data_IF_206281130726
#
_entry.id   IF_206281130726
#
_cell.length_a   1.000
_cell.length_b   1.000
_cell.length_c   1.000
_cell.angle_alpha   90.00
_cell.angle_beta   90.00
_cell.angle_gamma   90.00
#
_symmetry.space_group_name_H-M   'P 1'
#
loop_
_entity.id
_entity.type
_entity.pdbx_description
1 polymer ?
#
# COMPACT_ATOMS: atom_id res chain seq x y z
N UNK A 1 15.90 -49.99 -11.82
CA UNK A 1 16.78 -48.59 -12.49
C UNK A 1 14.92 -48.14 -11.90
N UNK A 2 14.59 -46.94 -11.71
CA UNK A 2 13.83 -46.28 -11.23
C UNK A 2 14.01 -45.11 -12.10
N UNK A 3 13.18 -44.13 -13.09
CA UNK A 3 13.43 -43.55 -13.89
C UNK A 3 12.16 -42.29 -13.45
N UNK A 4 13.29 -41.23 -12.75
CA UNK A 4 12.29 -39.73 -11.60
C UNK A 4 12.12 -39.08 -13.11
N UNK A 5 11.03 -38.31 -13.26
CA UNK A 5 10.59 -37.18 -13.42
C UNK A 5 11.28 -35.92 -13.13
N UNK A 6 11.47 -34.96 -13.97
CA UNK A 6 12.35 -33.73 -13.53
C UNK A 6 11.70 -32.87 -13.12
N UNK A 7 12.55 -32.36 -11.51
CA UNK A 7 12.10 -31.84 -10.97
C UNK A 7 11.36 -32.41 -9.09
N UNK A 8 11.55 -33.59 -9.08
CA UNK A 8 11.96 -34.79 -7.85
C UNK A 8 12.36 -34.58 -6.87
N UNK A 9 12.32 -34.69 -5.76
CA UNK A 9 12.96 -34.41 -4.95
C UNK A 9 13.09 -35.48 -4.54
N UNK A 10 14.57 -36.31 -4.27
CA UNK A 10 15.36 -37.25 -3.43
C UNK A 10 15.25 -36.94 -1.95
N UNK A 11 14.84 -38.09 -1.14
CA UNK A 11 14.83 -38.08 0.51
C UNK A 11 16.32 -38.95 0.89
N UNK A 12 16.30 -39.51 0.37
CA UNK A 12 17.38 -40.46 0.85
C UNK A 12 18.89 -39.93 0.67
N UNK A 13 19.89 -39.99 1.52
CA UNK A 13 21.22 -39.83 0.94
C UNK A 13 22.00 -41.28 0.51
N UNK A 14 22.83 -41.10 -0.27
CA UNK A 14 23.60 -42.60 -0.95
C UNK A 14 24.37 -43.16 -0.21
N UNK A 15 24.23 -44.75 0.00
CA UNK A 15 24.87 -45.29 0.82
C UNK A 15 24.08 -46.14 2.25
N UNK A 16 22.51 -45.24 2.30
CA UNK A 16 21.90 -45.95 3.27
C UNK A 16 21.00 -46.81 2.43
N UNK A 17 20.95 -47.93 3.88
CA UNK A 17 20.30 -49.49 3.65
C UNK A 17 18.51 -48.85 3.80
N UNK A 18 18.04 -49.11 2.49
CA UNK A 18 16.28 -48.94 2.33
C UNK A 18 15.38 -50.41 2.26
N UNK A 19 14.55 -50.43 3.30
CA UNK A 19 13.53 -51.45 3.47
C UNK A 19 12.73 -51.20 1.80
N UNK A 20 11.99 -52.15 2.33
CA UNK A 20 10.60 -52.52 1.21
C UNK A 20 9.84 -51.35 2.00
N UNK A 21 8.79 -50.54 1.07
CA UNK A 21 8.04 -49.85 1.33
C UNK A 21 8.40 -48.03 2.10
N UNK A 22 9.84 -47.95 2.49
CA UNK A 22 9.90 -47.10 2.34
C UNK A 22 10.27 -45.99 1.14
N UNK A 23 9.97 -44.48 1.44
CA UNK A 23 9.82 -43.27 0.60
C UNK A 23 11.28 -43.19 0.04
N UNK A 24 10.98 -43.31 -1.04
CA UNK A 24 12.24 -43.04 -1.98
C UNK A 24 12.65 -41.45 -2.56
N UNK A 25 11.67 -41.19 -2.93
CA UNK A 25 11.31 -39.69 -3.80
C UNK A 25 9.87 -39.21 -3.71
N UNK A 26 10.01 -37.83 -3.11
CA UNK A 26 8.73 -37.06 -3.68
C UNK A 26 9.08 -36.46 -4.76
N UNK A 27 7.84 -37.15 -5.24
CA UNK A 27 7.44 -36.30 -6.76
C UNK A 27 6.51 -35.13 -6.03
N UNK A 28 6.89 -33.70 -6.49
CA UNK A 28 5.93 -32.71 -6.44
C UNK A 28 4.49 -32.60 -7.48
N UNK A 29 3.56 -32.55 -6.85
CA UNK A 29 2.19 -32.67 -7.76
C UNK A 29 2.12 -31.08 -8.51
N UNK A 30 3.15 -31.04 -9.38
CA UNK A 30 2.63 -30.11 -11.09
C UNK A 30 0.99 -30.22 -11.10
N UNK A 31 -0.02 -29.66 -10.10
CA UNK A 31 -0.66 -29.25 -10.92
C UNK A 31 -0.91 -28.72 -12.05
N UNK A 32 -1.04 -29.72 -13.17
CA UNK A 32 -1.10 -29.12 -14.66
C UNK A 32 -2.65 -28.47 -14.04
N UNK A 33 -1.67 -27.17 -14.00
CA UNK A 33 -3.43 -25.96 -14.28
C UNK A 33 -4.46 -26.21 -14.91
N UNK A 34 -5.67 -27.00 -14.76
CA UNK A 34 -6.31 -27.14 -15.25
C UNK A 34 -7.37 -25.64 -15.90
N UNK A 35 -6.71 -25.75 -17.06
CA UNK A 35 -7.25 -24.49 -18.06
C UNK A 35 -8.40 -24.58 -18.06
N UNK A 36 -8.71 -23.46 -17.01
CA UNK A 36 -10.52 -23.60 -16.66
C UNK A 36 -10.68 -22.17 -17.30
N UNK A 37 -10.95 -22.61 -18.25
CA UNK A 37 -11.65 -21.67 -19.58
C UNK A 37 -12.44 -20.35 -18.51
N UNK A 38 -12.99 -20.49 -17.53
CA UNK A 38 -13.44 -19.12 -16.80
C UNK A 38 -12.62 -18.66 -15.96
N UNK A 39 -11.56 -19.22 -16.08
CA UNK A 39 -10.94 -18.22 -15.51
C UNK A 39 -9.91 -16.85 -15.86
N UNK A 40 -10.45 -16.64 -16.84
CA UNK A 40 -10.08 -15.98 -17.48
C UNK A 40 -10.37 -14.10 -17.26
N UNK A 41 -11.03 -13.70 -17.99
CA UNK A 41 -11.88 -12.08 -17.63
C UNK A 41 -12.63 -12.09 -16.57
N UNK A 42 -12.94 -13.42 -15.89
CA UNK A 42 -13.59 -12.73 -14.43
C UNK A 42 -12.54 -12.58 -13.56
N UNK A 43 -11.31 -13.08 -13.79
CA UNK A 43 -9.96 -13.28 -12.62
C UNK A 43 -9.09 -12.28 -12.52
N UNK A 44 -9.14 -11.60 -14.01
CA UNK A 44 -8.88 -10.07 -14.27
C UNK A 44 -9.22 -8.89 -13.53
N UNK A 45 -10.71 -8.93 -13.78
CA UNK A 45 -11.79 -8.00 -12.93
C UNK A 45 -11.72 -8.26 -10.87
N UNK A 46 -11.52 -9.67 -10.67
CA UNK A 46 -11.14 -9.98 -8.88
C UNK A 46 -9.80 -9.12 -8.76
N UNK A 47 -8.79 -9.72 -9.68
CA UNK A 47 -7.50 -8.80 -9.11
C UNK A 47 -7.38 -7.43 -9.07
N UNK A 48 -7.81 -6.70 -10.16
CA UNK A 48 -7.86 -5.01 -10.36
C UNK A 48 -9.12 -4.63 -9.51
N UNK A 49 -10.05 -5.71 -8.62
CA UNK A 49 -10.97 -4.79 -7.28
C UNK A 49 -10.27 -5.51 -6.63
N UNK A 50 -9.14 -6.16 -5.97
CA UNK A 50 -8.72 -6.72 -4.69
C UNK A 50 -9.47 -7.38 -4.17
N UNK A 51 -10.44 -8.26 -4.85
CA UNK A 51 -11.80 -9.34 -4.00
C UNK A 51 -11.13 -10.64 -3.54
N UNK A 52 -11.57 -10.94 -2.61
CA UNK A 52 -11.16 -12.49 -2.34
C UNK A 52 -11.65 -13.53 -3.32
N UNK A 53 -10.80 -14.27 -3.76
CA UNK A 53 -11.66 -15.32 -4.61
C UNK A 53 -12.55 -16.27 -4.13
N UNK A 54 -13.36 -16.97 -5.53
CA UNK A 54 -14.46 -17.24 -4.38
C UNK A 54 -14.18 -18.80 -4.33
N UNK A 55 -12.91 -19.44 -4.28
CA UNK A 55 -11.97 -20.54 -4.03
C UNK A 55 -10.70 -20.16 -3.47
N UNK A 56 -10.79 -19.37 -2.34
CA UNK A 56 -9.43 -19.20 -1.89
C UNK A 56 -8.52 -20.48 -1.28
N UNK A 57 -7.46 -20.35 -1.82
CA UNK A 57 -6.25 -21.04 -1.37
C UNK A 57 -5.90 -20.85 0.21
N UNK A 58 -5.53 -22.24 0.98
CA UNK A 58 -5.13 -21.36 1.98
C UNK A 58 -3.44 -21.39 2.46
N UNK A 59 -2.79 -20.40 2.76
CA UNK A 59 -1.21 -19.69 2.30
C UNK A 59 -0.94 -20.15 3.98
N UNK A 60 0.43 -20.61 3.80
CA UNK A 60 1.64 -20.59 4.94
C UNK A 60 1.82 -18.98 5.43
N UNK A 61 1.37 -19.08 6.64
CA UNK A 61 1.46 -17.56 7.40
C UNK A 61 3.82 -17.94 7.77
N UNK A 62 4.09 -18.66 7.82
CA UNK A 62 5.66 -18.48 8.78
C UNK A 62 6.32 -19.92 7.84
N UNK A 63 7.67 -19.49 7.83
CA UNK A 63 8.54 -20.35 7.50
C UNK A 63 8.75 -21.82 8.04
N UNK A 64 8.40 -22.71 7.59
CA UNK A 64 8.79 -24.11 8.54
C UNK A 64 8.56 -25.18 7.95
N UNK A 65 8.56 -26.56 8.43
CA UNK A 65 8.37 -28.09 8.13
C UNK A 65 6.79 -28.25 8.43
N UNK A 66 6.28 -28.49 7.60
CA UNK A 66 5.14 -29.46 7.71
C UNK A 66 4.83 -30.40 8.15
N UNK A 67 4.03 -30.73 8.95
CA UNK A 67 3.62 -31.79 9.27
C UNK A 67 2.09 -31.92 9.38
N UNK A 68 1.90 -33.39 9.01
CA UNK A 68 0.05 -33.71 9.20
C UNK A 68 -0.75 -34.12 10.71
N UNK A 69 -1.48 -33.23 11.12
CA UNK A 69 -2.29 -33.75 12.03
C UNK A 69 -3.59 -34.54 11.51
N UNK A 70 -4.44 -34.83 13.16
CA UNK A 70 -5.35 -35.39 12.85
C UNK A 70 -6.76 -34.61 12.05
N UNK A 71 -7.73 -35.48 11.80
CA UNK A 71 -8.74 -35.19 11.34
C UNK A 71 -9.75 -35.08 11.89
N UNK A 72 -10.13 -33.42 11.92
CA UNK A 72 -11.46 -32.86 12.93
C UNK A 72 -12.08 -32.55 12.22
N UNK A 73 -13.07 -32.79 12.33
CA UNK A 73 -14.70 -32.62 11.89
C UNK A 73 -15.12 -31.91 10.31
N UNK A 74 -14.09 -33.54 9.66
CA UNK A 74 -14.00 -33.23 8.29
C UNK A 74 -12.98 -32.61 7.45
N UNK A 75 -11.89 -31.82 7.98
CA UNK A 75 -10.89 -30.65 8.22
C UNK A 75 -9.61 -31.46 8.37
N UNK A 76 -8.86 -31.45 7.57
CA UNK A 76 -7.46 -31.88 7.86
C UNK A 76 -6.93 -30.97 8.87
N UNK A 77 -5.85 -31.33 9.74
CA UNK A 77 -4.99 -30.26 10.49
C UNK A 77 -3.89 -30.37 9.99
N UNK A 78 -3.46 -29.08 9.62
CA UNK A 78 -1.45 -29.30 9.01
C UNK A 78 -1.12 -28.31 9.76
N UNK A 79 -0.05 -28.63 10.61
CA UNK A 79 0.73 -28.09 11.19
C UNK A 79 2.43 -27.77 10.72
N UNK A 80 2.63 -26.33 10.85
CA UNK A 80 3.27 -25.50 10.48
C UNK A 80 4.56 -25.44 11.61
N UNK A 81 5.89 -26.22 11.53
CA UNK A 81 6.94 -25.80 12.92
C UNK A 81 8.01 -24.97 11.95
N UNK A 82 8.43 -23.77 12.41
CA UNK A 82 9.24 -22.68 12.25
C UNK A 82 10.69 -23.36 13.08
N UNK A 83 11.65 -22.89 12.57
CA UNK A 83 12.68 -23.08 13.57
C UNK A 83 13.27 -22.52 15.36
N UNK A 84 12.65 -20.97 14.88
CA UNK A 84 12.33 -20.32 15.99
C UNK A 84 11.16 -21.41 16.90
N UNK A 85 10.75 -22.34 16.81
CA UNK A 85 9.75 -22.80 17.49
C UNK A 85 8.32 -22.60 17.76
N UNK A 86 8.25 -21.57 16.85
CA UNK A 86 6.72 -21.11 16.59
C UNK A 86 6.07 -22.52 15.54
N UNK A 87 4.82 -22.36 16.08
CA UNK A 87 3.67 -23.69 15.51
C UNK A 87 2.16 -23.08 15.30
N UNK A 88 1.90 -23.25 13.48
CA UNK A 88 0.85 -22.42 13.19
C UNK A 88 -0.18 -23.84 13.07
N UNK A 89 -1.14 -23.67 13.09
CA UNK A 89 -2.12 -24.90 12.75
C UNK A 89 -3.50 -24.40 11.93
N UNK A 90 -3.12 -25.47 10.32
CA UNK A 90 -4.12 -24.75 9.30
C UNK A 90 -5.31 -25.81 9.05
N UNK A 91 -6.32 -25.47 9.06
CA UNK A 91 -7.26 -26.65 9.12
C UNK A 91 -8.22 -26.92 7.40
N UNK A 92 -7.58 -27.53 6.67
CA UNK A 92 -7.72 -27.69 5.57
C UNK A 92 -9.21 -28.61 4.89
N UNK A 93 -9.73 -28.52 4.43
CA UNK A 93 -11.32 -29.49 4.35
C UNK A 93 -10.77 -30.16 3.71
N UNK A 94 -11.14 -31.50 3.89
CA UNK A 94 -11.15 -33.10 2.88
C UNK A 94 -11.43 -32.55 1.50
N UNK A 95 -12.47 -31.70 1.08
CA UNK A 95 -13.05 -31.41 -0.67
C UNK A 95 -11.30 -30.84 -1.37
N UNK A 96 -10.84 -30.58 -0.43
CA UNK A 96 -9.89 -29.63 -1.22
C UNK A 96 -8.25 -30.41 -1.33
N UNK A 97 -7.92 -29.95 -2.39
CA UNK A 97 -6.61 -30.75 -2.57
C UNK A 97 -5.20 -30.00 -2.08
N UNK A 98 -4.40 -31.19 -1.10
CA UNK A 98 -3.52 -30.27 -0.52
C UNK A 98 -2.09 -30.62 -1.12
N UNK A 99 -1.47 -29.42 -1.24
CA UNK A 99 -0.06 -29.19 -2.23
C UNK A 99 0.84 -29.78 -1.60
N UNK A 100 1.14 -29.73 -0.47
CA UNK A 100 2.71 -29.99 0.35
C UNK A 100 2.15 -31.31 0.68
N UNK A 101 3.34 -32.29 1.67
CA UNK A 101 3.53 -33.35 1.70
C UNK A 101 4.23 -32.93 3.17
N UNK A 102 3.82 -34.39 3.94
CA UNK A 102 4.70 -34.52 5.07
C UNK A 102 6.66 -34.36 5.14
N UNK A 103 6.49 -33.35 6.13
CA UNK A 103 7.97 -33.27 6.79
C UNK A 103 8.40 -32.15 5.10
N UNK A 104 7.88 -31.70 4.58
CA UNK A 104 7.92 -30.81 3.29
C UNK A 104 8.68 -29.25 4.14
N UNK A 105 9.34 -28.75 3.92
CA UNK A 105 9.86 -27.54 4.27
C UNK A 105 9.05 -26.61 3.51
N UNK A 106 8.13 -25.46 3.76
CA UNK A 106 7.60 -24.46 3.11
C UNK A 106 7.78 -22.85 3.66
N UNK A 107 7.81 -22.19 2.20
CA UNK A 107 7.83 -20.68 2.85
C UNK A 107 7.05 -19.88 2.89
N UNK A 108 6.99 -18.74 4.01
CA UNK A 108 5.56 -18.15 4.14
C UNK A 108 5.05 -17.56 2.91
N UNK A 109 4.02 -17.78 2.28
CA UNK A 109 3.11 -16.99 1.74
C UNK A 109 2.91 -18.09 0.46
N UNK A 110 3.52 -19.85 0.72
CA UNK A 110 3.60 -20.65 -0.37
C UNK A 110 1.29 -21.33 0.17
N UNK A 111 0.84 -21.52 -0.89
CA UNK A 111 -0.01 -22.30 -0.76
C UNK A 111 -0.34 -23.47 -0.31
N UNK A 112 -0.87 -24.43 0.85
CA UNK A 112 -0.82 -25.27 1.51
C UNK A 112 -2.08 -26.24 0.60
N UNK A 113 -3.03 -25.58 0.27
CA UNK A 113 -3.86 -26.11 -0.32
C UNK A 113 -4.42 -25.63 -1.83
N UNK A 114 -5.15 -26.28 -2.74
CA UNK A 114 -5.66 -25.80 -4.02
C UNK A 114 -6.24 -24.78 -3.55
N UNK A 115 -6.51 -23.97 -5.08
CA UNK A 115 -7.38 -22.59 -5.13
C UNK A 115 -6.75 -21.59 -5.27
N UNK A 116 -7.15 -20.27 -5.69
CA UNK A 116 -6.50 -18.88 -6.10
C UNK A 116 -5.72 -17.96 -4.46
N UNK A 117 -4.57 -17.81 -4.46
CA UNK A 117 -4.32 -16.83 -3.43
C UNK A 117 -4.89 -15.47 -3.45
N UNK A 118 -5.41 -15.06 -2.18
CA UNK A 118 -5.50 -13.54 -1.85
C UNK A 118 -5.12 -13.01 -2.07
N UNK A 119 -5.01 -11.73 -3.27
CA UNK A 119 -3.89 -10.80 -2.49
C UNK A 119 -3.57 -10.55 -1.34
N UNK A 120 -4.40 -9.91 -0.39
CA UNK A 120 -4.35 -9.52 0.76
C UNK A 120 -3.67 -10.38 1.81
N UNK A 121 -4.12 -11.86 1.63
CA UNK A 121 -3.36 -12.71 2.72
C UNK A 121 -1.84 -12.91 2.54
N UNK A 122 -1.00 -12.24 0.88
CA UNK A 122 0.15 -11.96 0.63
C UNK A 122 0.77 -10.64 0.99
N UNK A 123 -0.11 -9.73 0.83
CA UNK A 123 0.01 -8.66 1.13
C UNK A 123 0.44 -8.62 3.07
N UNK A 124 -0.12 -9.34 3.71
CA UNK A 124 0.24 -9.61 5.30
C UNK A 124 0.94 -10.53 5.30
N UNK A 125 1.24 -11.36 4.58
CA UNK A 125 2.43 -12.28 5.10
C UNK A 125 3.73 -11.52 4.55
N UNK A 126 3.89 -11.33 3.19
CA UNK A 126 5.11 -11.50 2.62
C UNK A 126 5.32 -9.59 2.15
N UNK A 127 4.40 -8.83 2.04
CA UNK A 127 4.22 -7.13 2.58
C UNK A 127 4.58 -7.12 1.04
N UNK A 128 4.28 -5.51 0.19
CA UNK A 128 3.54 -4.98 -0.65
C UNK A 128 4.46 -5.10 -2.25
N UNK A 129 5.54 -5.75 -2.07
CA UNK A 129 6.29 -5.58 -2.88
C UNK A 129 6.04 -7.33 -3.44
N UNK A 130 5.95 -8.27 -2.42
CA UNK A 130 5.42 -9.34 -3.23
C UNK A 130 4.12 -9.64 -3.54
N UNK A 131 2.99 -8.68 -3.36
CA UNK A 131 1.85 -8.37 -3.93
C UNK A 131 1.65 -7.68 -5.22
N UNK A 132 2.83 -6.65 -5.52
CA UNK A 132 2.81 -6.31 -6.85
C UNK A 132 3.37 -7.20 -7.34
N UNK A 133 4.57 -7.97 -7.65
CA UNK A 133 4.65 -9.07 -8.47
C UNK A 133 3.92 -9.95 -8.59
N UNK A 134 3.19 -10.20 -7.49
CA UNK A 134 1.83 -11.09 -7.57
C UNK A 134 1.17 -11.06 -8.49
N UNK A 135 0.10 -9.87 -8.56
CA UNK A 135 -0.68 -9.31 -9.46
C UNK A 135 -0.41 -9.11 -10.67
N UNK A 136 0.82 -8.74 -10.97
CA UNK A 136 1.23 -8.04 -12.22
C UNK A 136 1.39 -9.88 -12.70
N UNK A 137 2.10 -10.96 -12.54
CA UNK A 137 2.05 -12.59 -13.25
C UNK A 137 1.15 -13.01 -13.28
N UNK A 138 -0.25 -12.93 -12.17
CA UNK A 138 -1.59 -13.69 -12.38
C UNK A 138 -2.22 -12.77 -13.39
N UNK A 139 -1.97 -11.12 -13.57
CA UNK A 139 -2.38 -10.68 -14.50
C UNK A 139 -2.25 -11.05 -16.13
N UNK A 140 -0.76 -10.98 -16.15
CA UNK A 140 -0.30 -11.43 -17.56
C UNK A 140 -0.24 -12.91 -17.63
N UNK A 141 0.04 -13.63 -16.75
CA UNK A 141 -0.53 -15.32 -17.12
C UNK A 141 -2.15 -15.28 -18.02
N UNK A 142 -2.75 -14.74 -17.18
CA UNK A 142 -4.57 -15.12 -17.87
C UNK A 142 -3.91 -14.04 -19.30
N UNK A 143 -3.69 -13.42 -19.09
CA UNK A 143 -3.47 -12.34 -20.84
C UNK A 143 -2.58 -13.32 -21.63
N UNK A 144 -1.73 -13.98 -21.16
CA UNK A 144 -0.76 -14.65 -22.36
C UNK A 144 -1.20 -16.10 -22.33
N UNK A 145 -2.65 -16.95 -21.55
CA UNK A 145 -3.61 -17.81 -21.99
C UNK A 145 -4.16 -17.43 -23.02
N UNK A 146 -4.48 -16.18 -23.19
CA UNK A 146 -5.29 -15.88 -24.16
C UNK A 146 -4.98 -15.37 -25.54
N UNK A 147 -3.69 -15.94 -25.98
CA UNK A 147 -3.08 -15.16 -26.70
C UNK A 147 -2.22 -13.39 -27.00
N UNK A 148 -2.84 -12.69 -26.17
CA UNK A 148 -2.78 -11.10 -26.17
C UNK A 148 -1.32 -11.17 -25.18
N UNK A 149 -0.51 -10.15 -25.64
CA UNK A 149 1.04 -9.65 -25.43
C UNK A 149 0.56 -8.40 -24.88
N UNK A 150 0.93 -8.03 -23.61
CA UNK A 150 0.41 -6.55 -23.26
C UNK A 150 2.25 -6.13 -22.32
N UNK A 151 2.32 -4.91 -22.24
CA UNK A 151 3.38 -4.49 -21.62
C UNK A 151 3.36 -4.58 -19.91
N UNK A 152 4.30 -5.10 -19.31
CA UNK A 152 3.36 -4.96 -17.92
C UNK A 152 4.30 -3.69 -17.38
N UNK A 153 4.09 -2.74 -17.80
CA UNK A 153 3.94 -1.55 -17.25
C UNK A 153 2.89 -0.74 -17.11
N UNK A 154 2.20 -1.51 -17.61
CA UNK A 154 0.58 -1.15 -18.29
C UNK A 154 0.08 -1.38 -16.92
N UNK A 155 0.17 -2.53 -16.51
CA UNK A 155 -0.21 -3.08 -14.77
C UNK A 155 0.22 -2.50 -13.89
N UNK A 156 1.57 -2.42 -13.91
CA UNK A 156 1.91 -1.68 -12.94
C UNK A 156 1.60 -0.30 -12.50
N UNK A 157 1.53 0.42 -13.54
CA UNK A 157 0.81 1.74 -13.29
C UNK A 157 -0.80 1.39 -12.69
N UNK A 158 -1.21 0.79 -12.71
CA UNK A 158 -2.70 0.33 -12.08
C UNK A 158 -2.46 -0.18 -10.76
N UNK A 159 -1.06 -1.34 -10.57
CA UNK A 159 -1.25 -1.76 -9.16
C UNK A 159 -0.51 -0.93 -8.27
N UNK A 160 0.26 0.03 -8.57
CA UNK A 160 0.68 1.21 -7.79
C UNK A 160 -0.19 2.07 -7.21
N UNK A 161 -1.34 2.35 -8.64
CA UNK A 161 -2.16 3.31 -7.92
C UNK A 161 -3.00 2.74 -6.94
N UNK A 162 -3.60 1.25 -7.21
CA UNK A 162 -4.20 0.29 -5.78
C UNK A 162 -3.40 0.88 -4.49
N UNK A 163 -1.72 0.95 -4.67
CA UNK A 163 -1.15 0.86 -3.37
C UNK A 163 -0.71 2.35 -2.93
N UNK A 164 -1.66 3.11 -3.23
CA UNK A 164 -0.88 4.49 -3.06
C UNK A 164 -1.35 4.79 -1.41
N UNK A 165 -2.37 4.33 -1.29
CA UNK A 165 -3.10 4.45 0.27
C UNK A 165 -2.25 3.72 1.18
N UNK A 166 -2.11 4.16 2.41
CA UNK A 166 -2.41 3.66 3.72
C UNK A 166 -3.08 3.78 4.55
N UNK A 167 -3.58 3.29 5.42
CA UNK A 167 -4.43 3.32 6.54
C UNK A 167 -3.16 2.96 8.04
N UNK A 168 -4.14 4.15 8.50
CA UNK A 168 -3.46 4.42 9.72
C UNK A 168 -3.89 3.87 11.14
N UNK A 169 -2.67 3.00 11.85
CA UNK A 169 -3.38 2.09 12.82
C UNK A 169 -3.28 2.67 14.31
N UNK A 170 -1.46 4.20 14.06
CA UNK A 170 -1.98 4.76 15.48
C UNK A 170 -1.34 6.08 14.98
N UNK A 171 -2.10 7.07 15.19
CA UNK A 171 -1.86 8.50 14.62
C UNK A 171 -0.97 9.28 15.40
N UNK A 172 -0.61 8.60 16.50
CA UNK A 172 0.58 9.09 17.51
C UNK A 172 0.19 10.49 17.76
N UNK A 173 1.41 11.94 17.28
CA UNK A 173 1.02 13.08 17.66
C UNK A 173 0.87 13.85 15.92
N UNK A 174 0.69 13.01 15.41
CA UNK A 174 0.27 13.42 14.06
C UNK A 174 -1.39 14.15 13.72
N UNK A 175 -1.77 14.57 12.82
CA UNK A 175 -2.94 15.16 12.38
C UNK A 175 -3.91 14.37 11.90
N UNK A 176 -3.52 12.92 11.54
CA UNK A 176 -4.23 11.84 11.61
C UNK A 176 -4.75 11.46 12.32
N UNK A 177 -6.22 10.58 11.66
CA UNK A 177 -7.07 10.32 12.66
C UNK A 177 -6.47 8.19 12.86
N UNK A 178 -7.03 7.38 13.42
CA UNK A 178 -7.14 6.29 13.35
C UNK A 178 -8.13 5.76 12.20
N UNK A 179 -7.52 4.47 11.71
CA UNK A 179 -8.24 3.62 10.60
C UNK A 179 -8.40 4.48 9.65
N UNK A 180 -8.27 5.76 9.32
CA UNK A 180 -8.43 6.98 7.83
C UNK A 180 -6.91 6.00 7.11
N UNK A 181 -7.67 6.37 5.74
CA UNK A 181 -7.22 6.06 4.40
C UNK A 181 -5.91 7.32 4.14
N UNK A 182 -4.92 7.60 4.34
CA UNK A 182 -4.41 8.44 3.67
C UNK A 182 -3.10 8.25 2.88
N UNK A 183 -2.71 8.88 1.95
CA UNK A 183 -1.89 9.06 1.02
C UNK A 183 -0.74 8.93 1.44
N UNK A 184 0.16 7.91 1.25
CA UNK A 184 1.45 7.22 1.36
C UNK A 184 2.35 8.42 1.22
N UNK A 185 2.22 9.28 0.69
CA UNK A 185 3.50 10.54 0.57
C UNK A 185 2.98 11.41 1.66
N UNK A 186 1.79 12.00 1.37
CA UNK A 186 1.51 12.73 2.98
C UNK A 186 1.56 11.98 4.06
N UNK A 187 1.64 10.64 4.23
CA UNK A 187 2.04 10.02 5.72
C UNK A 187 3.73 10.97 5.73
N UNK A 188 4.24 9.72 5.63
CA UNK A 188 5.88 9.86 5.24
C UNK A 188 6.25 11.36 5.10
N UNK A 189 5.67 12.94 4.65
CA UNK A 189 5.48 14.49 4.87
C UNK A 189 5.26 14.68 6.23
N UNK A 190 4.31 13.83 6.78
CA UNK A 190 3.69 14.55 8.26
C UNK A 190 4.78 13.93 9.21
N UNK A 191 5.02 12.72 8.54
CA UNK A 191 6.11 12.55 9.73
C UNK A 191 7.40 12.87 9.82
N UNK A 192 7.62 13.33 8.65
CA UNK A 192 9.19 13.97 8.35
C UNK A 192 8.82 15.18 8.78
N UNK A 193 7.84 15.88 9.41
CA UNK A 193 7.56 17.48 9.89
C UNK A 193 7.61 17.33 11.28
N UNK A 194 7.39 15.92 12.00
CA UNK A 194 7.60 15.94 13.60
C UNK A 194 8.46 15.36 13.63
N UNK A 195 9.32 14.89 13.15
CA UNK A 195 10.62 13.80 13.29
C UNK A 195 11.38 15.34 13.92
N UNK A 196 12.23 14.97 14.64
CA UNK A 196 13.16 15.66 15.91
C UNK A 196 12.27 17.02 16.96
N UNK A 197 10.87 16.70 16.57
CA UNK A 197 9.97 18.00 17.50
C UNK A 197 9.63 17.30 18.91
N UNK A 198 9.61 18.15 19.85
CA UNK A 198 9.03 18.03 20.88
C UNK A 198 7.11 18.30 21.41
N UNK A 199 6.39 17.21 22.26
CA UNK A 199 5.10 17.64 22.82
C UNK A 199 5.68 18.15 24.05
N UNK A 200 4.90 19.03 24.12
CA UNK A 200 4.71 19.88 25.64
C UNK A 200 4.09 18.80 26.38
N UNK A 201 3.92 18.25 27.73
CA UNK A 201 3.81 17.49 28.43
C UNK A 201 2.92 18.35 29.96
N UNK A 202 3.81 19.72 30.17
CA UNK A 202 3.48 20.85 31.36
C UNK A 202 3.89 21.85 30.29
N UNK A 203 3.04 22.98 30.66
CA UNK A 203 3.88 23.98 30.20
C UNK A 203 3.79 25.25 31.35
N UNK A 204 4.09 24.87 32.73
CA UNK A 204 4.85 25.26 33.41
C UNK A 204 4.15 26.68 33.91
N UNK A 205 4.73 27.26 34.04
CA UNK A 205 4.55 29.24 33.46
C UNK A 205 4.89 29.67 32.81
N UNK A 206 4.98 29.16 31.13
CA UNK A 206 5.17 29.70 29.71
C UNK A 206 3.71 30.96 29.43
N UNK A 207 3.83 31.93 28.60
CA UNK A 207 2.54 32.24 28.00
C UNK A 207 2.39 31.86 27.13
N UNK A 208 3.21 31.66 26.14
CA UNK A 208 3.36 31.52 24.53
C UNK A 208 3.19 29.61 24.39
N UNK A 209 3.82 28.82 25.03
CA UNK A 209 3.19 27.60 24.79
C UNK A 209 2.22 27.00 25.60
N UNK A 210 1.55 25.91 25.05
CA UNK A 210 0.43 25.27 25.87
C UNK A 210 0.70 23.75 25.80
N UNK A 211 -0.06 22.94 26.78
CA UNK A 211 0.02 21.83 26.79
C UNK A 211 -0.25 20.98 25.93
N UNK A 212 0.46 19.99 25.01
CA UNK A 212 -0.07 19.49 23.82
C UNK A 212 0.46 19.86 22.14
N UNK A 213 1.19 20.84 22.61
CA UNK A 213 1.69 21.49 21.82
C UNK A 213 2.38 21.26 21.01
N UNK A 214 3.06 21.20 19.52
CA UNK A 214 4.41 20.39 19.00
C UNK A 214 5.07 21.88 18.68
N UNK A 215 6.47 21.47 19.11
CA UNK A 215 7.36 22.25 19.39
C UNK A 215 8.48 22.15 18.56
N UNK A 216 9.10 23.12 18.55
CA UNK A 216 11.11 22.97 17.62
C UNK A 216 12.04 22.80 19.04
N UNK A 217 12.93 22.01 19.01
CA UNK A 217 13.86 22.11 20.10
C UNK A 217 14.35 23.18 20.28
N UNK A 218 14.39 24.24 19.33
CA UNK A 218 14.82 26.07 19.29
C UNK A 218 13.84 26.76 20.17
N UNK A 219 12.80 26.49 19.92
CA UNK A 219 11.62 27.21 20.54
C UNK A 219 11.56 26.77 21.84
N UNK A 220 11.46 25.67 22.51
CA UNK A 220 11.66 25.06 23.40
C UNK A 220 13.26 25.90 24.22
N UNK A 221 14.33 25.96 23.62
CA UNK A 221 15.32 26.44 24.53
C UNK A 221 15.18 27.77 24.32
N UNK A 222 14.65 28.80 23.84
CA UNK A 222 14.46 29.99 23.92
C UNK A 222 13.53 29.92 25.21
N UNK A 223 12.26 29.34 24.98
CA UNK A 223 11.33 29.96 26.07
C UNK A 223 11.72 29.76 27.17
N UNK A 224 12.33 28.49 28.05
CA UNK A 224 12.99 27.89 28.94
C UNK A 224 14.40 28.82 29.20
N UNK A 225 15.03 29.37 28.82
CA UNK A 225 16.00 30.39 28.91
C UNK A 225 14.98 31.50 29.27
N UNK A 226 13.75 32.12 28.68
CA UNK A 226 13.14 33.31 29.52
C UNK A 226 12.82 33.00 30.68
N UNK A 227 11.94 31.69 30.84
CA UNK A 227 11.57 31.39 32.04
C UNK A 227 12.74 31.09 33.27
N UNK A 228 13.83 30.49 32.82
CA UNK A 228 14.66 30.26 33.78
C UNK A 228 15.40 32.03 34.40
N UNK A 229 15.21 32.91 33.79
CA UNK A 229 15.73 34.09 33.87
C UNK A 229 15.11 34.77 34.82
N UNK A 230 13.32 34.57 34.37
CA UNK A 230 12.06 34.87 35.27
C UNK A 230 12.21 34.14 36.19
N UNK A 231 13.13 33.05 37.01
CA UNK A 231 13.25 32.66 38.32
C UNK A 231 11.36 31.53 38.23
N UNK A 232 11.26 31.29 36.90
CA UNK A 232 9.61 30.45 36.55
C UNK A 232 10.01 28.92 36.33
N UNK A 233 8.74 28.42 36.59
CA UNK A 233 9.18 26.54 36.43
C UNK A 233 8.65 26.67 34.74
N UNK A 234 9.84 25.94 34.10
CA UNK A 234 10.52 25.33 32.83
C UNK A 234 9.34 25.06 32.67
N UNK A 235 9.09 24.55 31.13
CA UNK A 235 8.26 23.57 30.01
C UNK A 235 8.90 22.13 30.21
N UNK A 236 7.85 21.19 30.54
CA UNK A 236 8.67 19.81 30.72
C UNK A 236 7.90 19.09 29.22
N UNK A 237 8.69 18.03 28.71
CA UNK A 237 8.67 18.16 27.03
C UNK A 237 8.99 16.58 26.72
N UNK A 238 8.23 15.54 26.14
CA UNK A 238 8.60 14.81 25.73
C UNK A 238 8.80 14.51 23.77
N UNK A 239 9.56 13.41 23.73
CA UNK A 239 9.69 12.87 21.58
C UNK A 239 8.08 12.97 21.33
N UNK A 240 7.95 13.80 20.28
CA UNK A 240 6.73 13.66 19.52
C UNK A 240 6.68 11.91 18.94
N UNK A 241 5.43 11.00 19.41
CA UNK A 241 5.57 10.36 18.39
C UNK A 241 5.43 10.20 17.20
N UNK A 242 5.80 9.23 15.83
CA UNK A 242 5.35 9.36 14.49
C UNK A 242 4.16 8.34 14.63
N UNK A 243 3.36 8.64 13.43
CA UNK A 243 2.26 7.60 13.00
C UNK A 243 2.73 6.67 12.58
N UNK A 244 1.82 5.15 13.09
CA UNK A 244 2.30 4.12 12.17
C UNK A 244 1.04 3.73 11.39
N UNK A 245 1.48 3.07 9.96
CA UNK A 245 0.49 3.09 9.29
C UNK A 245 0.98 1.60 8.69
N UNK A 246 -0.20 0.76 7.98
CA UNK A 246 0.03 -0.47 7.55
C UNK A 246 -0.41 -0.19 6.07
N UNK A 247 0.36 -1.10 5.03
CA UNK A 247 0.27 -0.75 3.71
C UNK A 247 -1.42 -1.48 3.21
N UNK A 248 -2.20 -0.53 2.30
CA UNK A 248 -3.50 -1.52 2.22
C UNK A 248 -3.54 -1.56 0.42
N UNK A 249 -4.23 -2.68 0.36
CA UNK A 249 -4.85 -2.96 -1.35
C UNK A 249 -5.48 -2.37 -1.47
N UNK A 250 -5.99 -1.71 -2.38
CA UNK A 250 -7.40 -0.87 -2.64
C UNK A 250 -7.90 -1.41 -4.03
N UNK A 251 -8.91 -2.11 -4.43
CA UNK A 251 -9.94 -2.14 -5.62
C UNK A 251 -9.75 -1.13 -6.36
N UNK A 252 -9.60 -0.76 -7.79
CA UNK A 252 -9.39 0.03 -8.41
C UNK A 252 -11.13 1.20 -8.49
N UNK A 253 -11.61 0.41 -8.42
CA UNK A 253 -12.99 1.56 -8.22
C UNK A 253 -13.03 2.33 -6.69
N UNK A 254 -12.45 1.64 -5.75
CA UNK A 254 -12.44 2.29 -4.04
C UNK A 254 -10.61 3.02 -4.54
N UNK A 255 -10.18 2.44 -5.16
CA UNK A 255 -8.67 3.77 -5.62
C UNK A 255 -9.27 4.74 -6.29
N UNK A 256 -9.81 4.84 -6.97
CA UNK A 256 -10.20 5.90 -7.79
C UNK A 256 -11.28 7.12 -7.43
N UNK A 257 -12.09 6.60 -6.63
CA UNK A 257 -12.89 7.55 -5.81
C UNK A 257 -12.15 8.23 -4.90
N UNK A 258 -10.63 7.70 -4.46
CA UNK A 258 -10.27 7.97 -3.10
C UNK A 258 -8.83 8.54 -3.34
N UNK A 259 -9.08 9.38 -4.76
CA UNK A 259 -8.19 10.43 -5.07
C UNK A 259 -8.26 11.67 -4.18
N UNK A 260 -6.80 12.41 -4.63
CA UNK A 260 -7.05 13.56 -4.01
C UNK A 260 -8.40 14.76 -4.84
N UNK A 261 -8.62 14.76 -5.98
CA UNK A 261 -9.52 15.66 -7.07
C UNK A 261 -10.10 15.23 -6.85
N UNK A 262 -11.26 15.62 -6.02
CA UNK A 262 -12.62 15.27 -5.65
C UNK A 262 -13.52 15.81 -7.10
N UNK A 263 -12.92 16.38 -7.92
CA UNK A 263 -13.63 17.16 -9.31
C UNK A 263 -13.48 15.54 -10.17
N UNK A 264 -12.22 14.72 -9.90
CA UNK A 264 -11.82 13.65 -11.29
C UNK A 264 -12.57 12.40 -10.56
N UNK A 265 -12.69 12.32 -8.69
CA UNK A 265 -14.05 11.11 -8.40
C UNK A 265 -15.15 11.39 -8.64
N UNK A 266 -15.77 12.57 -8.63
CA UNK A 266 -17.11 12.52 -8.92
C UNK A 266 -17.47 12.59 -10.10
N UNK A 267 -16.37 12.76 -11.27
CA UNK A 267 -16.60 12.67 -12.34
C UNK A 267 -16.63 11.08 -13.29
N UNK A 268 -16.42 10.10 -11.99
CA UNK A 268 -16.02 8.89 -12.59
C UNK A 268 -17.38 7.78 -11.89
N UNK A 269 -17.99 7.91 -10.75
CA UNK A 269 -18.81 7.69 -10.03
C UNK A 269 -19.50 8.47 -8.69
N UNK A 270 -20.41 7.77 -8.15
CA UNK A 270 -21.08 8.28 -7.10
C UNK A 270 -21.14 10.08 -6.84
N UNK A 271 -21.56 10.76 -8.10
CA UNK A 271 -21.45 11.89 -8.22
C UNK A 271 -21.74 12.67 -6.89
N UNK A 272 -23.12 12.56 -6.42
CA UNK A 272 -23.85 13.19 -5.48
C UNK A 272 -23.30 13.11 -4.38
N UNK A 273 -22.70 11.78 -4.07
CA UNK A 273 -22.09 11.31 -2.32
C UNK A 273 -20.66 12.36 -2.66
N UNK A 274 -19.87 11.99 -3.74
CA UNK A 274 -18.38 12.59 -3.62
C UNK A 274 -18.93 13.79 -3.76
N UNK A 275 -19.63 14.49 -4.26
CA UNK A 275 -19.75 16.42 -4.18
C UNK A 275 -20.36 16.55 -2.83
N UNK A 276 -21.08 15.68 -2.45
CA UNK A 276 -21.95 16.16 -0.72
C UNK A 276 -20.78 16.53 -0.03
N UNK A 277 -20.25 15.35 0.11
CA UNK A 277 -18.60 14.95 1.02
C UNK A 277 -18.02 15.70 0.69
N UNK A 278 -17.66 16.52 0.14
CA UNK A 278 -16.92 17.53 -0.59
C UNK A 278 -16.61 18.51 -0.29
N UNK A 279 -18.57 19.05 -0.46
CA UNK A 279 -19.01 20.51 0.17
C UNK A 279 -19.03 20.47 1.85
N UNK A 280 -19.34 19.31 2.08
CA UNK A 280 -19.08 19.20 3.90
C UNK A 280 -17.75 19.44 4.20
N UNK A 281 -17.10 18.43 3.53
CA UNK A 281 -15.56 19.31 4.25
C UNK A 281 -14.94 19.94 3.63
N UNK A 282 -15.27 21.18 3.10
CA UNK A 282 -14.93 22.03 2.57
C UNK A 282 -13.62 21.69 1.40
N UNK A 283 -13.55 20.48 1.22
CA UNK A 283 -12.23 20.39 -0.12
C UNK A 283 -12.02 21.70 -1.20
N UNK A 284 -10.79 21.70 -1.34
CA UNK A 284 -10.34 22.57 -2.30
C UNK A 284 -9.58 21.34 -3.10
N UNK A 285 -10.11 21.55 -4.57
CA UNK A 285 -9.02 20.73 -5.50
C UNK A 285 -7.77 21.37 -6.13
N UNK A 286 -6.60 21.05 -6.17
CA UNK A 286 -5.71 21.71 -6.44
C UNK A 286 -5.26 21.96 -8.47
N UNK A 287 -6.37 21.16 -8.53
CA UNK A 287 -6.30 20.94 -9.92
C UNK A 287 -4.62 20.23 -10.89
N UNK A 288 -4.10 19.75 -10.28
CA UNK A 288 -2.88 19.16 -10.49
C UNK A 288 -2.98 18.00 -11.78
N UNK A 289 -4.16 17.10 -12.08
CA UNK A 289 -4.42 16.53 -13.22
C UNK A 289 -5.05 16.56 -14.44
N UNK A 290 -4.95 15.70 -15.49
CA UNK A 290 -5.29 16.37 -16.31
C UNK A 290 -6.94 16.36 -16.82
N UNK A 291 -7.86 15.91 -15.98
CA UNK A 291 -9.22 14.86 -16.16
C UNK A 291 -10.01 16.60 -15.48
N UNK A 292 -9.55 16.98 -14.03
CA UNK A 292 -10.21 18.03 -13.71
C UNK A 292 -10.28 19.54 -14.20
N UNK A 293 -8.90 19.90 -15.09
CA UNK A 293 -8.50 21.13 -15.76
C UNK A 293 -9.32 20.96 -17.05
N UNK A 294 -9.13 19.51 -17.92
CA UNK A 294 -10.28 19.27 -19.12
C UNK A 294 -11.88 19.56 -18.45
N UNK A 295 -12.26 19.19 -17.67
CA UNK A 295 -13.82 19.64 -17.15
C UNK A 295 -13.96 20.89 -16.74
N UNK A 296 -13.09 21.71 -16.25
CA UNK A 296 -13.28 23.11 -16.31
C UNK A 296 -13.08 24.29 -17.20
N UNK A 297 -12.51 23.45 -18.42
CA UNK A 297 -12.21 24.35 -19.26
C UNK A 297 -10.74 25.03 -19.01
N UNK A 298 -9.83 24.97 -18.01
CA UNK A 298 -8.06 25.46 -18.09
C UNK A 298 -7.77 24.55 -18.79
N UNK A 299 -6.26 25.17 -19.44
CA UNK A 299 -5.10 24.36 -19.73
C UNK A 299 -4.36 23.27 -18.87
N UNK A 300 -4.44 22.32 -19.96
CA UNK A 300 -3.90 20.96 -18.84
C UNK A 300 -2.12 21.34 -18.64
N UNK A 301 -2.02 20.88 -17.23
CA UNK A 301 -0.68 21.38 -16.47
C UNK A 301 0.40 20.76 -17.19
N UNK A 302 0.49 20.65 -18.67
CA UNK A 302 1.84 20.15 -19.73
C UNK A 302 2.25 21.05 -20.47
N UNK A 303 3.25 21.41 -20.90
CA UNK A 303 3.16 22.29 -22.45
C UNK A 303 3.30 23.47 -22.02
N UNK A 304 2.62 24.22 -22.98
CA UNK A 304 1.98 25.30 -22.21
C UNK A 304 1.50 26.05 -21.73
N UNK A 305 0.57 25.01 -20.88
CA UNK A 305 -0.42 25.09 -19.95
C UNK A 305 -0.04 24.67 -18.53
N UNK A 306 1.67 24.65 -17.96
CA UNK A 306 2.42 24.73 -17.12
C UNK A 306 2.71 26.27 -16.39
N UNK A 307 2.34 26.22 -15.21
CA UNK A 307 2.41 27.04 -14.08
C UNK A 307 3.62 27.75 -14.21
N UNK A 308 4.23 27.43 -15.03
CA UNK A 308 5.61 28.09 -14.96
C UNK A 308 5.91 28.65 -15.99
N UNK A 309 5.01 28.76 -17.51
CA UNK A 309 5.07 29.38 -18.74
C UNK A 309 3.83 30.53 -18.71
N UNK A 310 2.93 30.13 -17.47
CA UNK A 310 1.83 31.40 -17.10
C UNK A 310 2.16 32.61 -16.61
N UNK A 311 3.55 32.81 -16.56
CA UNK A 311 4.54 34.06 -16.34
C UNK A 311 5.28 34.35 -17.29
N UNK A 312 5.44 33.51 -18.29
CA UNK A 312 6.16 34.11 -19.36
C UNK A 312 5.69 34.77 -20.28
N UNK A 313 6.10 36.43 -20.60
CA UNK A 313 5.24 36.93 -21.87
C UNK A 313 6.51 36.53 -22.62
N UNK A 314 6.59 36.72 -24.22
CA UNK A 314 7.02 36.65 -25.36
C UNK A 314 6.93 37.84 -25.54
N UNK A 315 7.78 38.69 -25.77
CA UNK A 315 7.71 39.74 -26.85
C UNK A 315 9.35 40.61 -27.05
N UNK A 316 9.03 41.32 -27.32
CA UNK A 316 10.25 42.23 -27.29
C UNK A 316 10.92 43.02 -26.19
N UNK A 317 11.89 43.40 -25.89
CA UNK A 317 12.53 44.06 -24.77
C UNK A 317 11.84 45.63 -24.23
N UNK A 318 11.42 46.08 -25.93
CA UNK A 318 10.23 47.43 -26.06
C UNK A 318 9.18 47.08 -25.60
N UNK A 319 8.14 45.84 -25.71
CA UNK A 319 7.42 45.67 -25.32
C UNK A 319 7.06 45.45 -23.75
N UNK A 320 8.01 44.60 -23.32
CA UNK A 320 8.47 44.56 -21.65
C UNK A 320 8.71 45.72 -21.06
N UNK A 321 9.50 46.66 -21.20
CA UNK A 321 9.54 48.08 -21.01
C UNK A 321 8.29 48.59 -20.64
N UNK A 322 7.31 48.88 -21.89
CA UNK A 322 6.04 49.24 -21.40
C UNK A 322 5.16 48.73 -20.43
N UNK A 323 4.84 47.17 -20.63
CA UNK A 323 4.12 46.34 -19.94
C UNK A 323 4.46 46.51 -18.11
N UNK A 324 5.85 46.70 -18.18
CA UNK A 324 6.68 46.54 -16.63
C UNK A 324 6.61 48.34 -16.27
N UNK A 325 6.40 49.43 -16.85
CA UNK A 325 5.85 50.63 -16.91
C UNK A 325 4.32 50.86 -16.12
N UNK A 326 4.10 50.05 -17.24
CA UNK A 326 2.41 50.01 -16.92
C UNK A 326 1.92 49.55 -15.91
N UNK A 327 2.67 48.23 -15.27
CA UNK A 327 2.19 47.34 -13.91
C UNK A 327 2.96 48.40 -12.39
N UNK A 328 4.07 49.36 -13.05
CA UNK A 328 4.10 50.23 -11.54
C UNK A 328 3.53 51.39 -11.75
N UNK A 329 2.59 52.02 -12.55
CA UNK A 329 1.65 52.76 -12.03
C UNK A 329 0.14 52.15 -11.55
N UNK A 330 0.01 50.93 -12.06
CA UNK A 330 -1.16 50.18 -11.51
C UNK A 330 -0.99 49.79 -9.63
N UNK A 331 0.08 49.46 -9.71
CA UNK A 331 0.46 49.34 -7.85
C UNK A 331 0.43 50.60 -7.59
N UNK A 332 0.44 51.93 -7.99
CA UNK A 332 0.32 52.95 -7.29
C UNK A 332 -1.08 53.58 -6.45
N UNK A 333 -1.55 53.10 -7.92
CA UNK A 333 -3.47 53.21 -8.11
C UNK A 333 -3.90 52.31 -6.81
N UNK A 334 -3.47 51.22 -6.34
CA UNK A 334 -4.08 50.56 -5.20
C UNK A 334 -3.24 50.75 -3.85
N UNK A 335 -2.66 51.76 -3.65
CA UNK A 335 -2.24 52.46 -2.42
C UNK A 335 -2.39 53.40 -2.29
N UNK A 336 -3.59 54.05 -2.55
CA UNK A 336 -4.17 55.32 -2.96
C UNK A 336 -5.68 54.96 -1.87
#
# INVERSE_FOLDING_TARGET
MYNLPVGSHIIIEEGIEVKAGHVLVKIPRVLGKLKDITGGLPRVTELFEARNPGNPAIVCEIDGIVAFGNIKRGNREIVVESKDGMVKKYLVPLTRQILVQDSDFVKAGSPLSDGQIAPADILAIRGPFAVQEYVVNEIQEVYRLQGVKINDKHIEVIVRQMMKKVEIVDAGDTKFLEEDLEDRYDFIQENDRIYDKKVVTEAGDSATLKAGQIVTLRELREENSILRRADKKVVEVRDAKPATARPVLLGITKASLGVQSWISAASFQETTKVLSQAAIQGKVDLMLGLKENVITGHLIPAGTGQKEFDKLIVGSKEEYEVLASAREAMSFDEEE
#
